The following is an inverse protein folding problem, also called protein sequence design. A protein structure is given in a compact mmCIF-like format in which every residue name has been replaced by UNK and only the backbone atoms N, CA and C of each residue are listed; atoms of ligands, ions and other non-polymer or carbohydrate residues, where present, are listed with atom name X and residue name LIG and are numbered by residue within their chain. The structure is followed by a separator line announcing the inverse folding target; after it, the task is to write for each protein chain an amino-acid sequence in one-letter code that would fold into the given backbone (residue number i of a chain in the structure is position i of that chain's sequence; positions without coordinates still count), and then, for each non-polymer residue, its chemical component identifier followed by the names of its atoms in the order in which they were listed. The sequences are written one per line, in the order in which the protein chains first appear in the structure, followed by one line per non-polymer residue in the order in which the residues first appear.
data_IF_079586636944
#
_entry.id   IF_079586636944
#
_cell.length_a   1.000
_cell.length_b   1.000
_cell.length_c   1.000
_cell.angle_alpha   90.00
_cell.angle_beta   90.00
_cell.angle_gamma   90.00
#
_symmetry.space_group_name_H-M   'P 1'
#
loop_
_entity.id
_entity.type
_entity.pdbx_description
1 polymer ?
#
# COMPACT_ATOMS: atom_id res chain seq x y z
N UNK A 1 15.14 27.49 -23.33
CA UNK A 1 15.20 25.69 -23.45
C UNK A 1 14.36 25.17 -24.93
N UNK A 2 15.04 24.06 -25.81
CA UNK A 2 14.44 23.84 -26.99
C UNK A 2 13.76 22.41 -26.56
N UNK A 3 12.77 22.60 -27.61
CA UNK A 3 11.60 21.73 -28.07
C UNK A 3 11.99 20.31 -27.54
N UNK A 4 12.84 19.94 -28.12
CA UNK A 4 14.11 18.80 -28.35
C UNK A 4 14.62 18.04 -26.87
N UNK A 5 15.10 19.04 -26.17
CA UNK A 5 15.49 18.84 -24.97
C UNK A 5 14.36 18.19 -23.92
N UNK A 6 13.04 18.76 -24.11
CA UNK A 6 11.90 18.83 -23.77
C UNK A 6 11.19 16.99 -24.30
N UNK A 7 11.28 16.69 -24.96
CA UNK A 7 11.45 15.50 -25.69
C UNK A 7 12.41 14.39 -25.21
N UNK A 8 13.07 14.73 -25.31
CA UNK A 8 14.48 13.85 -24.17
C UNK A 8 14.08 13.45 -22.82
N UNK A 9 13.85 14.61 -21.95
CA UNK A 9 14.08 14.44 -21.14
C UNK A 9 12.47 13.70 -20.06
N UNK A 10 11.19 13.70 -21.69
CA UNK A 10 9.98 12.91 -21.30
C UNK A 10 10.00 11.60 -21.24
N UNK A 11 10.80 11.23 -22.27
CA UNK A 11 11.36 10.09 -22.76
C UNK A 11 12.13 9.00 -21.50
N UNK A 12 13.18 10.12 -20.87
CA UNK A 12 13.56 9.50 -20.18
C UNK A 12 13.03 9.44 -18.65
N UNK A 13 12.34 9.73 -18.28
CA UNK A 13 11.65 9.89 -17.20
C UNK A 13 10.57 8.69 -17.18
N UNK A 14 9.72 8.57 -18.81
CA UNK A 14 8.94 7.54 -18.72
C UNK A 14 10.01 6.39 -18.97
N UNK A 15 11.02 6.06 -18.76
CA UNK A 15 11.63 5.06 -18.96
C UNK A 15 12.31 4.97 -16.99
N UNK A 16 12.84 5.96 -16.47
CA UNK A 16 12.50 5.95 -15.05
C UNK A 16 11.44 5.26 -14.09
N UNK A 17 10.23 5.87 -14.85
CA UNK A 17 9.06 4.88 -14.22
C UNK A 17 9.12 3.32 -14.13
N UNK A 18 9.27 3.52 -15.84
CA UNK A 18 9.00 2.11 -16.07
C UNK A 18 9.92 1.10 -15.15
N UNK A 19 11.67 1.60 -15.20
CA UNK A 19 12.18 0.90 -14.77
C UNK A 19 12.00 0.23 -13.37
N UNK A 20 11.53 1.30 -12.51
CA UNK A 20 11.11 1.63 -11.09
C UNK A 20 9.78 0.79 -10.46
N UNK A 21 9.00 0.50 -11.70
CA UNK A 21 8.04 -0.35 -11.78
C UNK A 21 7.67 -1.74 -12.01
N UNK A 22 8.49 -1.83 -12.93
CA UNK A 22 8.88 -3.50 -13.53
C UNK A 22 9.11 -4.14 -12.40
N UNK A 23 10.48 -4.50 -11.35
CA UNK A 23 10.38 -5.49 -10.44
C UNK A 23 9.56 -5.66 -9.68
N UNK A 24 8.15 -4.31 -9.38
CA UNK A 24 7.40 -4.48 -8.57
C UNK A 24 6.24 -5.90 -9.24
N UNK A 25 6.42 -5.48 -10.78
CA UNK A 25 5.26 -5.79 -11.14
C UNK A 25 5.63 -7.36 -11.87
N UNK A 26 6.58 -7.40 -11.84
CA UNK A 26 7.90 -9.03 -12.11
C UNK A 26 7.74 -9.99 -11.03
N UNK A 27 7.72 -9.15 -9.86
CA UNK A 27 7.84 -10.13 -8.14
C UNK A 27 6.23 -10.49 -8.16
N UNK A 28 5.13 -9.16 -8.60
CA UNK A 28 3.84 -9.91 -8.35
C UNK A 28 3.21 -10.53 -9.11
N UNK A 29 3.81 -10.43 -10.70
CA UNK A 29 3.30 -11.73 -11.47
C UNK A 29 4.18 -13.50 -11.23
N UNK A 30 5.00 -13.41 -10.72
CA UNK A 30 5.55 -14.20 -10.41
C UNK A 30 4.97 -15.04 -9.11
N UNK A 31 5.03 -14.27 -8.01
CA UNK A 31 4.26 -15.05 -7.21
C UNK A 31 2.43 -14.94 -7.72
N UNK A 32 1.89 -14.44 -8.02
CA UNK A 32 0.39 -15.03 -8.44
C UNK A 32 0.60 -15.96 -9.32
N UNK A 33 1.24 -16.63 -10.11
CA UNK A 33 1.42 -17.37 -10.95
C UNK A 33 1.75 -18.95 -9.61
N UNK A 34 2.22 -19.01 -9.04
CA UNK A 34 2.18 -20.01 -7.75
C UNK A 34 1.55 -19.54 -6.47
N UNK A 35 0.08 -20.18 -6.74
CA UNK A 35 -0.72 -20.49 -6.01
C UNK A 35 -0.49 -20.62 -4.33
N UNK A 36 0.64 -21.61 -3.81
CA UNK A 36 0.44 -22.12 -2.89
C UNK A 36 1.31 -20.98 -1.78
N UNK A 37 1.25 -19.94 -2.36
CA UNK A 37 2.04 -18.50 -1.54
C UNK A 37 1.22 -17.66 -0.98
N UNK A 38 -0.30 -18.09 -1.76
CA UNK A 38 -1.39 -17.06 -1.34
C UNK A 38 -1.99 -17.53 -0.04
N UNK A 39 -1.52 -18.69 0.70
CA UNK A 39 -2.28 -19.48 1.53
C UNK A 39 -1.45 -19.32 3.05
N UNK A 40 -0.52 -18.52 3.03
CA UNK A 40 0.36 -18.19 4.14
C UNK A 40 -0.85 -17.84 5.05
N UNK A 41 -1.40 -19.09 6.35
CA UNK A 41 -2.66 -19.47 6.87
C UNK A 41 -2.68 -18.07 7.73
N UNK A 42 -1.80 -17.51 8.78
CA UNK A 42 -1.82 -16.69 9.74
C UNK A 42 -0.55 -15.63 9.56
N UNK A 43 -1.07 -14.48 10.00
CA UNK A 43 -2.85 -13.81 10.01
C UNK A 43 -3.89 -13.71 8.85
N UNK A 44 -3.71 -13.84 8.00
CA UNK A 44 -4.15 -13.33 7.12
C UNK A 44 -5.37 -14.00 6.27
N UNK A 45 -5.78 -15.07 6.45
CA UNK A 45 -7.10 -15.65 6.75
C UNK A 45 -8.03 -14.92 8.03
N UNK A 46 -7.16 -15.07 9.21
CA UNK A 46 -8.37 -14.48 10.28
C UNK A 46 -8.90 -12.89 9.85
N UNK A 47 -7.75 -11.82 9.12
CA UNK A 47 -8.48 -10.52 9.01
C UNK A 47 -9.17 -11.25 7.58
N UNK A 48 -8.90 -11.91 6.76
CA UNK A 48 -9.88 -12.54 5.70
C UNK A 48 -11.75 -12.48 6.61
N UNK A 49 -11.77 -13.84 7.25
CA UNK A 49 -12.91 -13.62 8.11
C UNK A 49 -13.50 -12.65 9.17
N UNK A 50 -13.01 -11.82 9.24
CA UNK A 50 -13.03 -10.57 10.28
C UNK A 50 -13.59 -9.57 9.47
N UNK A 51 -13.26 -9.48 8.01
CA UNK A 51 -13.26 -8.98 6.82
C UNK A 51 -15.42 -9.26 6.68
N UNK A 52 -15.63 -10.17 6.73
CA UNK A 52 -17.01 -10.54 6.37
C UNK A 52 -17.81 -9.92 7.61
N UNK A 53 -16.98 -9.96 8.75
CA UNK A 53 -18.00 -9.87 10.16
C UNK A 53 -19.24 -8.94 9.40
N UNK A 54 -18.87 -7.16 9.14
CA UNK A 54 -19.84 -6.67 9.04
C UNK A 54 -21.29 -7.07 7.84
N UNK A 55 -20.85 -7.62 6.90
CA UNK A 55 -21.89 -8.34 6.58
C UNK A 55 -22.53 -9.17 6.84
N UNK A 56 -22.13 -10.01 7.86
CA UNK A 56 -22.97 -10.80 8.86
C UNK A 56 -23.79 -10.21 10.26
N UNK A 57 -23.78 -8.98 10.04
CA UNK A 57 -24.39 -7.96 11.28
C UNK A 57 -23.24 -8.39 12.41
N UNK A 58 -22.26 -8.31 12.59
CA UNK A 58 -21.11 -8.79 13.53
C UNK A 58 -20.24 -7.80 13.80
N UNK A 59 -19.81 -7.11 14.67
CA UNK A 59 -18.57 -6.50 15.02
C UNK A 59 -17.22 -7.48 14.55
N UNK A 60 -16.16 -6.28 14.18
CA UNK A 60 -15.04 -6.96 14.22
C UNK A 60 -14.47 -7.72 15.52
N UNK A 61 -14.22 -8.95 15.73
CA UNK A 61 -13.47 -9.97 16.46
C UNK A 61 -12.12 -9.87 16.96
N UNK A 62 -11.34 -10.46 15.80
CA UNK A 62 -10.32 -10.68 15.95
C UNK A 62 -9.40 -9.24 15.98
N UNK A 63 -8.89 -8.72 17.55
CA UNK A 63 -8.28 -7.99 17.54
C UNK A 63 -6.44 -8.43 18.08
N UNK A 64 -5.68 -8.55 17.07
CA UNK A 64 -4.57 -9.32 16.90
C UNK A 64 -3.54 -7.74 16.34
N UNK A 65 -2.31 -7.69 16.75
CA UNK A 65 -2.64 -6.36 16.48
C UNK A 65 -1.70 -5.98 15.54
N UNK A 66 -1.48 -4.78 14.27
CA UNK A 66 -2.98 -4.11 14.88
C UNK A 66 -3.88 -4.67 13.49
N UNK A 67 -5.01 -5.17 14.06
CA UNK A 67 -5.66 -5.51 12.71
C UNK A 67 -7.02 -5.06 12.01
N UNK A 68 -7.68 -4.01 12.86
CA UNK A 68 -8.65 -3.36 12.60
C UNK A 68 -8.91 -2.48 11.70
N UNK A 69 -7.11 -1.49 11.06
CA UNK A 69 -7.65 -1.11 10.02
C UNK A 69 -7.55 -2.04 8.34
N UNK A 70 -6.75 -3.29 8.39
CA UNK A 70 -6.88 -4.34 8.11
C UNK A 70 -8.01 -4.56 7.65
N UNK A 71 -8.95 -5.16 8.40
CA UNK A 71 -10.22 -5.48 8.56
C UNK A 71 -11.30 -4.74 7.76
N UNK A 72 -10.79 -3.40 7.94
CA UNK A 72 -12.03 -2.31 7.24
C UNK A 72 -11.78 -2.29 5.89
N UNK A 73 -10.09 -2.42 5.58
CA UNK A 73 -9.83 -1.71 4.56
C UNK A 73 -10.64 -3.23 3.71
N UNK A 74 -10.01 -4.31 3.69
CA UNK A 74 -10.74 -5.85 3.65
C UNK A 74 -12.48 -5.48 3.36
N UNK A 75 -13.00 -5.34 4.17
CA UNK A 75 -14.70 -5.07 4.32
C UNK A 75 -15.01 -4.42 2.96
N UNK A 76 -14.46 -2.81 2.88
CA UNK A 76 -14.37 -2.19 2.20
C UNK A 76 -14.24 -2.72 0.77
N UNK A 77 -12.76 -3.17 -0.14
CA UNK A 77 -12.67 -4.31 -0.89
C UNK A 77 -14.11 -5.63 -1.12
N UNK A 78 -14.21 -5.63 -0.05
CA UNK A 78 -15.44 -6.68 0.12
C UNK A 78 -17.02 -6.04 -0.77
N UNK A 79 -17.07 -5.05 -0.12
CA UNK A 79 -18.09 -3.99 -0.37
C UNK A 79 -18.65 -3.88 -1.62
N UNK A 80 -17.30 -3.35 -2.28
CA UNK A 80 -17.19 -3.12 -3.40
C UNK A 80 -17.64 -4.39 -4.86
N UNK A 81 -17.66 -5.26 -4.07
CA UNK A 81 -18.16 -6.36 -5.24
C UNK A 81 -19.75 -7.02 -4.81
N UNK A 82 -20.12 -6.59 -3.23
CA UNK A 82 -20.97 -6.93 -2.53
C UNK A 82 -22.74 -6.56 -3.59
N UNK A 83 -22.62 -5.73 -4.88
CA UNK A 83 -23.66 -5.46 -5.00
C UNK A 83 -23.31 -5.95 -6.82
N UNK A 84 -22.72 -7.29 -6.94
CA UNK A 84 -23.31 -8.21 -7.89
C UNK A 84 -23.27 -9.39 -7.64
N UNK A 85 -23.80 -9.76 -6.19
CA UNK A 85 -24.28 -10.72 -5.73
C UNK A 85 -25.97 -10.48 -5.53
N UNK A 86 -26.80 -11.67 -5.97
CA UNK A 86 -28.36 -11.52 -5.51
C UNK A 86 -28.52 -11.51 -4.32
N UNK A 87 -27.75 -12.12 -3.50
CA UNK A 87 -28.39 -12.21 -2.02
C UNK A 87 -26.94 -11.83 -1.13
N UNK A 88 -27.50 -11.24 0.32
CA UNK A 88 -25.96 -11.61 1.13
C UNK A 88 -25.80 -12.89 1.40
N UNK A 89 -26.39 -14.03 1.55
CA UNK A 89 -26.06 -14.81 1.86
C UNK A 89 -25.31 -15.97 0.74
N UNK A 90 -25.60 -15.61 -0.60
CA UNK A 90 -24.68 -15.96 -2.09
C UNK A 90 -23.50 -14.87 -2.23
N UNK A 91 -22.95 -13.74 -1.63
CA UNK A 91 -21.87 -12.64 -1.70
C UNK A 91 -21.09 -14.14 -0.63
N UNK A 92 -22.04 -14.25 0.68
CA UNK A 92 -20.97 -14.89 1.78
C UNK A 92 -20.27 -16.47 1.19
N UNK A 93 -21.73 -16.99 0.76
CA UNK A 93 -20.67 -18.57 0.30
C UNK A 93 -19.68 -18.31 -0.58
N UNK A 94 -19.83 -17.47 -1.75
CA UNK A 94 -18.74 -17.24 -2.68
C UNK A 94 -17.24 -16.97 -1.61
N UNK A 95 -17.61 -16.05 -0.96
CA UNK A 95 -16.15 -15.61 -0.62
C UNK A 95 -15.40 -17.56 0.46
N UNK A 96 -16.31 -17.34 1.48
CA UNK A 96 -16.53 -18.65 2.12
C UNK A 96 -16.31 -20.04 1.08
N UNK A 97 -16.55 -20.25 0.32
CA UNK A 97 -16.09 -21.31 -1.02
C UNK A 97 -14.72 -20.85 -1.96
N UNK A 98 -14.07 -19.72 -1.90
CA UNK A 98 -13.58 -18.79 -3.13
C UNK A 98 -12.65 -18.02 -2.56
N UNK A 99 -11.41 -18.31 -1.23
CA UNK A 99 -11.10 -17.62 -0.22
C UNK A 99 -10.12 -16.84 -0.95
N UNK A 100 -9.17 -17.25 -2.05
CA UNK A 100 -8.48 -16.92 -2.93
C UNK A 100 -9.00 -15.75 -3.74
N UNK A 101 -10.43 -15.94 -4.21
CA UNK A 101 -11.04 -14.13 -4.46
C UNK A 101 -10.50 -13.33 -3.97
N UNK A 102 -11.05 -13.26 -2.43
CA UNK A 102 -10.54 -12.42 -1.43
C UNK A 102 -8.93 -11.78 -1.40
N UNK A 103 -8.04 -12.97 -0.91
CA UNK A 103 -5.99 -12.52 -1.38
C UNK A 103 -6.31 -11.91 -2.98
N UNK A 104 -6.58 -12.64 -3.95
CA UNK A 104 -6.63 -11.60 -5.08
C UNK A 104 -6.50 -10.26 -4.85
N UNK A 105 -8.03 -9.76 -4.46
CA UNK A 105 -8.19 -8.92 -4.31
C UNK A 105 -7.41 -7.75 -3.30
N UNK A 106 -7.31 -8.00 -2.20
CA UNK A 106 -6.24 -7.48 -1.55
C UNK A 106 -4.75 -7.54 -1.90
N UNK A 107 -4.52 -8.40 -2.46
CA UNK A 107 -2.88 -8.59 -2.99
C UNK A 107 -2.78 -7.14 -4.23
N UNK A 108 -3.61 -7.34 -5.13
CA UNK A 108 -4.39 -6.33 -5.95
C UNK A 108 -4.07 -4.92 -5.87
N UNK A 109 -4.52 -4.65 -4.40
CA UNK A 109 -4.90 -3.73 -3.79
C UNK A 109 -3.37 -3.09 -3.19
N UNK A 110 -2.62 -4.06 -2.58
CA UNK A 110 -1.27 -4.03 -2.09
C UNK A 110 -0.13 -3.73 -3.20
N UNK A 111 -0.56 -4.46 -4.44
CA UNK A 111 0.29 -4.18 -5.87
C UNK A 111 0.31 -2.41 -6.17
N UNK A 112 -1.30 -2.12 -6.10
CA UNK A 112 -1.29 -0.75 -6.64
C UNK A 112 -0.66 0.31 -5.72
N UNK A 113 -1.39 0.05 -4.00
CA UNK A 113 -0.12 1.26 -2.91
C UNK A 113 1.35 1.08 -3.18
N UNK A 114 1.78 0.12 -3.61
CA UNK A 114 3.22 0.15 -3.85
C UNK A 114 3.76 0.75 -5.15
N UNK A 115 2.85 0.13 -5.99
CA UNK A 115 2.99 1.13 -7.95
C UNK A 115 3.23 2.15 -7.08
N UNK A 116 2.16 3.16 -6.70
CA UNK A 116 1.91 4.49 -6.27
C UNK A 116 3.29 5.34 -5.60
N UNK A 117 3.50 4.12 -4.31
CA UNK A 117 4.60 4.41 -4.11
C UNK A 117 5.83 4.54 -4.31
N UNK A 118 6.29 3.66 -5.25
CA UNK A 118 7.23 3.85 -6.27
C UNK A 118 7.72 4.92 -7.28
N UNK A 119 6.41 5.32 -7.55
CA UNK A 119 6.14 6.76 -8.67
C UNK A 119 6.44 7.85 -8.06
N UNK A 120 5.59 7.78 -6.83
CA UNK A 120 5.76 8.78 -5.93
C UNK A 120 7.10 9.31 -5.21
N UNK A 121 7.85 8.27 -5.04
CA UNK A 121 9.00 8.63 -4.38
C UNK A 121 10.10 9.04 -5.77
N UNK A 122 9.84 7.74 -6.98
CA UNK A 122 10.87 8.42 -8.16
C UNK A 122 10.86 9.89 -8.18
N UNK A 123 9.49 10.19 -8.56
CA UNK A 123 8.99 11.32 -9.10
C UNK A 123 9.70 12.81 -7.78
N UNK A 124 9.47 12.62 -6.75
CA UNK A 124 9.75 13.14 -5.55
C UNK A 124 11.35 13.29 -5.66
N UNK A 125 12.16 12.33 -5.90
CA UNK A 125 14.02 12.14 -5.71
C UNK A 125 13.83 12.97 -7.62
N UNK A 126 13.57 12.52 -8.11
CA UNK A 126 13.72 13.40 -9.60
C UNK A 126 13.38 14.96 -9.73
N UNK A 127 12.69 15.54 -8.68
CA UNK A 127 12.76 16.40 -8.91
C UNK A 127 13.13 17.42 -7.61
N UNK A 128 14.15 16.28 -6.16
CA UNK A 128 14.66 16.87 -5.56
C UNK A 128 16.22 17.23 -5.97
N UNK A 129 16.62 16.78 -6.50
CA UNK A 129 18.10 15.95 -6.91
C UNK A 129 18.70 17.29 -8.77
N UNK A 130 19.35 18.59 -8.36
CA UNK A 130 19.42 19.37 -9.88
C UNK A 130 20.41 18.53 -10.45
N UNK A 131 21.15 17.81 -10.11
CA UNK A 131 22.24 16.78 -11.19
C UNK A 131 22.14 15.10 -10.77
N UNK A 132 22.69 14.47 -11.83
CA UNK A 132 21.99 13.32 -12.31
C UNK A 132 20.55 12.76 -11.97
N UNK A 133 19.29 13.52 -11.78
CA UNK A 133 18.43 13.53 -11.27
C UNK A 133 17.27 12.00 -11.60
N UNK A 134 17.68 11.46 -12.61
CA UNK A 134 17.31 10.57 -13.22
C UNK A 134 17.92 9.19 -12.56
N UNK A 135 18.94 9.37 -12.78
CA UNK A 135 20.06 7.84 -12.52
C UNK A 135 19.97 7.83 -10.63
N UNK A 136 20.29 9.20 -9.98
CA UNK A 136 19.06 9.54 -8.28
C UNK A 136 18.33 8.84 -8.40
N UNK A 137 17.36 9.49 -9.04
CA UNK A 137 16.04 8.70 -8.85
C UNK A 137 15.51 7.24 -8.45
N UNK A 138 16.05 6.78 -9.61
CA UNK A 138 16.66 5.33 -10.08
C UNK A 138 16.78 4.37 -8.88
N UNK A 139 18.47 4.56 -8.31
CA UNK A 139 19.24 4.23 -7.41
C UNK A 139 18.23 4.40 -6.42
N UNK A 140 17.99 5.32 -5.63
CA UNK A 140 17.03 5.53 -4.05
C UNK A 140 15.94 4.42 -4.31
N UNK A 141 15.35 4.56 -5.21
CA UNK A 141 13.87 4.23 -4.99
C UNK A 141 14.30 2.49 -5.16
N UNK A 142 14.81 2.10 -6.92
CA UNK A 142 15.23 0.65 -6.55
C UNK A 142 15.82 0.12 -5.45
N UNK A 143 16.70 0.94 -4.98
CA UNK A 143 17.42 0.02 -3.47
C UNK A 143 16.15 -0.41 -2.23
N UNK A 144 15.66 0.97 -2.25
CA UNK A 144 13.97 0.67 -1.42
C UNK A 144 13.41 -0.20 -1.47
N UNK A 145 12.94 -0.35 -2.73
CA UNK A 145 11.65 -1.55 -3.15
C UNK A 145 12.47 -2.99 -3.42
N UNK A 146 14.11 -3.31 -3.86
CA UNK A 146 14.54 -4.22 -4.40
C UNK A 146 15.53 -4.93 -2.89
N UNK A 147 16.21 -3.95 -2.50
CA UNK A 147 17.14 -4.15 -1.22
C UNK A 147 16.57 -4.75 0.05
N UNK A 148 15.67 -3.58 0.38
CA UNK A 148 15.01 -4.00 1.49
C UNK A 148 14.03 -5.40 1.99
N UNK A 149 14.89 -5.92 2.55
CA UNK A 149 13.82 -7.72 2.90
C UNK A 149 13.34 -7.86 3.17
N UNK A 150 12.07 -6.78 3.64
CA UNK A 150 10.98 -7.12 3.71
C UNK A 150 9.65 -6.23 2.48
N UNK A 151 10.36 -5.84 1.84
CA UNK A 151 9.43 -5.40 0.43
C UNK A 151 8.75 -5.89 -0.67
N UNK A 152 9.24 -7.12 -0.60
CA UNK A 152 8.72 -8.15 -1.53
C UNK A 152 7.54 -9.48 -0.35
N UNK A 153 7.57 -9.33 0.55
CA UNK A 153 7.11 -10.05 0.97
C UNK A 153 5.67 -9.09 1.60
N UNK A 154 5.91 -7.67 1.62
CA UNK A 154 5.26 -7.03 2.30
C UNK A 154 3.78 -6.12 0.86
N UNK A 155 4.27 -6.99 -0.43
CA UNK A 155 3.19 -7.12 -1.64
C UNK A 155 2.27 -8.11 -1.57
N UNK A 156 3.13 -9.23 -0.84
CA UNK A 156 1.87 -10.63 -0.60
C UNK A 156 1.57 -10.94 0.11
N UNK A 157 1.84 -10.44 1.31
CA UNK A 157 1.33 -10.83 2.92
C UNK A 157 0.37 -9.92 3.41
N UNK A 158 -0.89 -10.63 3.58
CA UNK A 158 -2.14 -9.41 3.96
C UNK A 158 -2.06 -9.25 5.41
N UNK A 159 -1.08 -8.15 5.89
CA UNK A 159 -1.34 -7.45 7.36
C UNK A 159 -0.83 -6.48 7.53
N UNK A 160 -0.97 -6.35 8.00
CA UNK A 160 -1.02 -4.17 8.91
C UNK A 160 0.22 -4.08 8.34
N UNK A 161 1.44 -4.74 8.76
CA UNK A 161 3.10 -4.51 8.04
C UNK A 161 3.19 -4.14 6.42
N UNK A 162 2.03 -4.88 5.90
CA UNK A 162 2.05 -4.82 4.55
C UNK A 162 1.84 -3.05 4.15
N UNK A 163 0.84 -2.55 4.86
CA UNK A 163 0.58 -0.96 5.01
C UNK A 163 1.46 -0.22 5.29
N UNK A 164 2.45 -0.23 6.02
CA UNK A 164 3.57 0.55 6.76
C UNK A 164 4.49 0.57 5.58
N UNK A 165 5.16 -0.30 4.44
CA UNK A 165 5.39 -0.04 3.06
C UNK A 165 5.39 0.86 2.39
N UNK A 166 4.33 0.60 2.00
CA UNK A 166 3.70 1.62 0.99
C UNK A 166 3.12 3.11 1.92
N UNK A 167 2.47 3.26 3.09
CA UNK A 167 2.00 4.22 3.68
C UNK A 167 2.78 5.52 4.29
N UNK A 168 4.10 4.66 4.56
CA UNK A 168 4.72 5.38 6.19
C UNK A 168 5.88 6.05 4.88
N UNK A 169 6.00 5.77 4.10
CA UNK A 169 7.19 5.91 2.89
C UNK A 169 6.30 7.46 2.46
N UNK A 170 5.21 7.13 1.72
CA UNK A 170 4.60 7.89 1.49
C UNK A 170 4.28 9.51 2.20
N UNK A 171 4.06 9.02 3.49
CA UNK A 171 4.03 10.06 4.56
C UNK A 171 5.45 11.07 4.64
N UNK A 172 6.46 9.97 4.85
CA UNK A 172 7.57 10.87 5.00
C UNK A 172 8.27 11.22 3.44
N UNK A 173 7.57 10.89 2.39
CA UNK A 173 8.26 11.43 1.39
C UNK A 173 7.01 13.19 1.10
N UNK A 174 5.83 12.96 1.76
CA UNK A 174 5.05 14.10 2.01
C UNK A 174 5.89 14.91 2.83
N UNK A 175 6.16 14.92 4.08
CA UNK A 175 6.93 15.54 4.98
C UNK A 175 8.13 16.15 4.66
N UNK A 176 8.95 15.46 3.63
CA UNK A 176 10.24 16.03 2.74
C UNK A 176 9.77 17.26 2.07
N UNK A 177 8.84 16.68 1.11
CA UNK A 177 7.97 17.34 0.13
C UNK A 177 8.00 19.27 1.02
N UNK A 178 7.21 19.32 1.92
CA UNK A 178 6.81 20.41 2.93
C UNK A 178 8.17 21.05 3.21
N UNK A 179 8.79 20.08 3.78
CA UNK A 179 10.09 20.73 4.55
C UNK A 179 11.19 21.34 3.70
N UNK A 180 11.29 20.68 2.31
CA UNK A 180 11.90 21.01 1.10
C UNK A 180 12.39 22.49 0.86
N UNK A 181 11.02 23.24 0.62
CA UNK A 181 10.98 24.41 0.06
C UNK A 181 10.66 25.57 1.11
N UNK A 182 11.42 26.84 0.97
CA UNK A 182 11.61 27.81 1.86
C UNK A 182 10.44 28.41 2.38
N UNK A 183 8.86 27.86 2.13
CA UNK A 183 7.67 27.79 2.26
C UNK A 183 7.18 28.16 3.92
N UNK A 184 6.55 28.99 4.87
CA UNK A 184 5.90 28.33 5.38
C UNK A 184 4.42 27.00 5.02
N UNK A 185 4.38 26.08 6.23
CA UNK A 185 3.89 25.16 5.51
C UNK A 185 2.14 26.18 5.85
N UNK A 186 1.42 25.53 5.24
CA UNK A 186 -0.26 25.67 5.34
C UNK A 186 -0.80 25.00 6.55
N UNK A 187 -1.07 25.55 7.51
CA UNK A 187 -2.29 25.31 8.79
C UNK A 187 -2.97 23.97 8.49
N UNK A 188 -3.87 23.88 7.25
CA UNK A 188 -4.37 22.70 6.53
C UNK A 188 -3.68 21.80 6.00
N UNK A 189 -2.51 22.06 5.89
CA UNK A 189 -1.90 20.91 5.59
C UNK A 189 -1.19 20.34 6.78
N UNK A 190 -0.37 21.08 7.38
CA UNK A 190 -0.47 21.00 8.81
C UNK A 190 -1.16 20.01 9.40
N UNK A 191 -2.34 20.10 9.33
CA UNK A 191 -3.67 19.24 10.27
C UNK A 191 -3.63 18.07 9.36
N UNK A 192 -3.99 17.93 7.94
CA UNK A 192 -3.92 16.98 7.33
C UNK A 192 -2.57 15.61 7.74
N UNK A 193 -1.57 16.38 7.24
CA UNK A 193 -0.50 15.62 7.88
C UNK A 193 -0.28 14.85 9.09
N UNK A 194 -0.55 15.69 10.57
CA UNK A 194 -0.96 15.02 11.45
C UNK A 194 -1.73 14.00 11.55
N UNK A 195 -3.50 14.32 11.07
CA UNK A 195 -4.80 13.44 10.93
C UNK A 195 -3.60 11.58 10.05
N UNK A 196 -2.87 12.08 8.59
CA UNK A 196 -2.28 11.57 8.48
C UNK A 196 -1.22 10.18 8.80
N UNK A 197 -0.35 10.80 9.87
CA UNK A 197 0.37 10.05 10.92
C UNK A 197 -0.44 9.76 11.96
N UNK A 198 -1.64 10.39 12.79
CA UNK A 198 -2.34 9.71 13.81
C UNK A 198 -3.11 8.35 12.77
N UNK A 199 -3.47 8.13 11.58
CA UNK A 199 -4.05 7.54 11.27
C UNK A 199 -3.16 6.41 11.07
N UNK A 200 -1.84 6.40 10.46
CA UNK A 200 -0.59 5.57 10.48
C UNK A 200 -0.31 4.54 11.62
N UNK A 201 -0.10 5.58 12.65
CA UNK A 201 0.48 5.61 14.36
C UNK A 201 -1.06 4.76 15.44
N UNK A 202 -2.02 4.84 14.86
CA UNK A 202 -3.02 4.15 15.20
C UNK A 202 -3.39 2.73 14.95
N UNK A 203 -2.85 2.38 13.43
CA UNK A 203 -3.25 1.58 12.55
C UNK A 203 -1.83 0.59 12.72
N UNK A 204 -0.85 1.24 13.87
CA UNK A 204 0.74 0.49 14.06
C UNK A 204 0.51 0.43 15.79
N UNK A 205 0.20 1.23 16.63
CA UNK A 205 -0.01 1.87 17.76
C UNK A 205 -0.92 1.42 18.66
N UNK A 206 -1.94 0.60 18.22
CA UNK A 206 -3.25 -0.18 19.07
C UNK A 206 -2.74 -0.69 20.09
N UNK A 207 -2.10 -0.29 20.77
CA UNK A 207 -1.40 -0.61 22.65
C UNK A 207 -1.50 0.49 23.63
N UNK A 208 -1.95 1.54 23.28
CA UNK A 208 -1.63 2.28 24.54
C UNK A 208 -2.80 2.42 25.28
N UNK A 209 -4.02 1.65 24.52
CA UNK A 209 -5.31 1.45 25.66
C UNK A 209 -4.70 0.35 26.47
N UNK A 210 -4.22 -0.86 25.95
CA UNK A 210 -4.29 -1.95 26.01
C UNK A 210 -2.68 -2.54 27.29
N UNK A 211 -2.13 -1.23 27.41
CA UNK A 211 -0.95 -1.14 28.28
C UNK A 211 -1.42 -0.32 30.13
N UNK A 212 -2.74 0.39 29.99
CA UNK A 212 -3.25 0.87 30.71
C UNK A 212 -4.58 0.13 31.81
N UNK A 213 -5.00 -1.33 31.12
CA UNK A 213 -5.75 -2.39 31.64
C UNK A 213 -5.21 -3.39 31.87
#
# INVERSE_FOLDING_TARGET
MTLFRAIVSRKQDLIGLLLVTLPILIYWAYWTAHPSYWFNADPAAVYFIDSLAPFIGKHYVFVDHPGTPIQIIGSILLALTYPFFESREAFIQFFLSRPNAFFLMTNVFLLCANLICAIVFYKTVSTALTKYRILGALSLSLLFFTLHTYSFSSMTLWSHNSLNYPFGTLILLWLFRETREPKDIKPARLILMGLACGILAVAQMYFLAWLAG
#
